data_IF_830560448986
#
_entry.id   IF_830560448986
#
_cell.length_a   1.000
_cell.length_b   1.000
_cell.length_c   1.000
_cell.angle_alpha   90.00
_cell.angle_beta   90.00
_cell.angle_gamma   90.00
#
_symmetry.space_group_name_H-M   'P 1'
#
loop_
_entity.id
_entity.type
_entity.pdbx_description
1 polymer ?
#
# COMPACT_ATOMS: atom_id res chain seq x y z
N UNK A 1 30.63 -17.04 23.39
CA UNK A 1 29.30 -17.77 23.16
C UNK A 1 29.71 -19.03 23.73
N UNK A 2 28.54 -19.46 24.40
CA UNK A 2 28.68 -20.75 25.13
C UNK A 2 28.22 -21.96 24.39
N UNK A 3 29.28 -22.87 24.62
CA UNK A 3 28.92 -23.89 24.02
C UNK A 3 27.47 -24.94 23.72
N UNK A 4 26.72 -24.50 25.11
CA UNK A 4 25.50 -25.61 25.44
C UNK A 4 24.37 -23.96 24.72
N UNK A 5 24.70 -23.09 23.87
CA UNK A 5 23.92 -22.29 22.84
C UNK A 5 24.28 -22.24 21.72
N UNK A 6 24.60 -23.16 21.43
CA UNK A 6 24.57 -23.83 19.65
C UNK A 6 23.37 -24.88 19.81
N UNK A 7 22.50 -24.46 18.45
CA UNK A 7 21.37 -24.87 18.20
C UNK A 7 21.41 -25.91 17.21
N UNK A 8 21.16 -27.80 18.19
CA UNK A 8 21.58 -28.56 17.72
C UNK A 8 19.74 -29.52 17.14
N UNK A 9 20.29 -30.63 16.45
CA UNK A 9 19.31 -31.66 15.92
C UNK A 9 17.99 -31.71 17.18
N UNK A 10 16.79 -31.32 16.46
CA UNK A 10 15.76 -31.84 17.35
C UNK A 10 15.16 -30.96 18.42
N UNK A 11 16.18 -29.45 18.54
CA UNK A 11 15.56 -28.13 18.98
C UNK A 11 14.39 -27.46 18.52
N UNK A 12 13.75 -26.66 19.16
CA UNK A 12 12.96 -25.96 18.52
C UNK A 12 13.38 -24.39 18.37
N UNK A 13 13.59 -24.03 16.95
CA UNK A 13 13.36 -22.29 17.00
C UNK A 13 12.00 -22.05 16.75
N UNK A 14 12.00 -20.80 17.50
CA UNK A 14 10.89 -19.62 17.12
C UNK A 14 11.54 -18.59 16.61
N UNK A 15 11.24 -18.35 15.48
CA UNK A 15 11.80 -16.85 14.90
C UNK A 15 10.63 -15.92 14.66
N UNK A 16 11.15 -15.13 15.69
CA UNK A 16 10.52 -13.80 15.92
C UNK A 16 11.04 -12.75 15.43
N UNK A 17 10.36 -13.02 14.17
CA UNK A 17 9.98 -11.90 13.19
C UNK A 17 8.86 -11.67 12.40
N UNK A 18 8.09 -10.72 11.70
CA UNK A 18 7.24 -10.52 10.92
C UNK A 18 7.26 -10.11 9.54
N UNK A 19 8.33 -9.45 9.64
CA UNK A 19 8.87 -9.23 8.24
C UNK A 19 9.59 -10.26 7.44
N UNK A 20 9.34 -10.57 6.01
CA UNK A 20 9.27 -11.88 5.44
C UNK A 20 10.94 -11.46 4.51
N UNK A 21 11.09 -10.57 4.41
CA UNK A 21 12.40 -10.16 3.49
C UNK A 21 13.52 -10.46 3.48
N UNK A 22 14.48 -10.59 4.92
CA UNK A 22 15.53 -11.43 4.76
C UNK A 22 15.29 -12.01 6.07
N UNK A 23 14.18 -12.76 7.35
CA UNK A 23 13.87 -13.58 7.02
C UNK A 23 13.83 -14.84 7.31
N UNK A 24 13.36 -14.93 5.23
CA UNK A 24 13.23 -15.83 4.44
C UNK A 24 14.91 -16.56 4.02
N UNK A 25 15.83 -15.76 4.08
CA UNK A 25 17.35 -15.79 3.83
C UNK A 25 17.58 -16.45 5.26
N UNK A 26 17.72 -16.24 6.30
CA UNK A 26 18.02 -17.02 7.46
C UNK A 26 17.77 -18.50 7.30
N UNK A 27 15.78 -18.05 7.99
CA UNK A 27 15.33 -19.45 8.12
C UNK A 27 15.43 -20.78 6.63
N UNK A 28 15.95 -19.87 5.49
CA UNK A 28 16.37 -21.14 4.50
C UNK A 28 18.08 -21.49 4.76
N UNK A 29 19.05 -21.09 5.45
CA UNK A 29 19.99 -21.44 5.46
C UNK A 29 19.89 -22.91 6.74
N UNK A 30 18.72 -23.02 7.43
CA UNK A 30 18.08 -23.60 8.48
C UNK A 30 17.17 -25.13 7.81
N UNK A 31 16.80 -24.53 7.12
CA UNK A 31 15.64 -25.41 7.16
C UNK A 31 15.55 -26.38 5.69
N UNK A 32 16.07 -25.28 4.53
CA UNK A 32 15.97 -26.48 3.38
C UNK A 32 17.14 -27.51 3.03
N UNK A 33 16.68 -28.38 2.64
CA UNK A 33 17.51 -29.68 2.08
C UNK A 33 18.22 -29.17 1.12
N UNK A 34 18.48 -28.88 0.24
CA UNK A 34 18.69 -28.49 -0.93
C UNK A 34 19.67 -26.55 -0.73
N UNK A 35 20.02 -26.74 0.04
CA UNK A 35 20.46 -25.08 0.36
C UNK A 35 22.08 -25.18 -0.02
N UNK A 36 21.98 -24.19 -1.31
CA UNK A 36 23.41 -23.71 -1.93
C UNK A 36 23.92 -22.38 -1.84
N UNK A 37 23.34 -21.73 -0.88
CA UNK A 37 23.84 -20.23 -0.55
C UNK A 37 25.34 -20.25 -0.08
N UNK A 38 25.64 -21.60 1.00
CA UNK A 38 27.44 -21.90 1.37
C UNK A 38 26.96 -22.96 1.88
N UNK A 39 28.56 -23.59 1.84
CA UNK A 39 28.72 -24.96 3.02
C UNK A 39 28.25 -24.66 3.94
N UNK A 40 27.37 -25.64 4.46
CA UNK A 40 27.14 -25.92 5.76
C UNK A 40 28.07 -26.90 6.45
N UNK A 41 29.02 -26.59 7.85
CA UNK A 41 29.90 -27.44 8.26
C UNK A 41 29.68 -28.60 8.51
N UNK A 42 28.42 -28.48 9.23
CA UNK A 42 27.23 -29.87 9.43
C UNK A 42 26.33 -30.40 9.18
N UNK A 43 26.26 -30.18 7.88
CA UNK A 43 24.74 -30.50 7.05
C UNK A 43 23.67 -30.10 7.83
N UNK A 44 22.28 -30.30 6.87
CA UNK A 44 21.17 -30.03 7.62
C UNK A 44 21.08 -31.12 8.71
N UNK A 45 19.96 -30.64 9.83
CA UNK A 45 19.86 -31.42 10.55
C UNK A 45 18.47 -31.11 11.13
N UNK A 46 17.63 -31.64 11.29
CA UNK A 46 16.05 -32.45 11.78
C UNK A 46 15.90 -30.69 13.06
N UNK A 47 14.89 -30.04 12.69
CA UNK A 47 14.80 -28.70 13.84
C UNK A 47 13.19 -28.54 13.63
N UNK A 48 12.63 -28.51 14.87
CA UNK A 48 11.10 -27.76 14.97
C UNK A 48 11.23 -26.56 14.64
N UNK A 49 10.79 -25.92 13.78
CA UNK A 49 10.97 -24.40 13.19
C UNK A 49 9.85 -23.88 13.10
N UNK A 50 9.68 -22.76 13.89
CA UNK A 50 8.17 -21.93 13.56
C UNK A 50 8.40 -20.42 13.61
N UNK A 51 7.79 -20.43 11.58
CA UNK A 51 7.84 -18.82 11.53
C UNK A 51 6.83 -17.70 12.17
N UNK A 52 7.07 -16.97 12.86
CA UNK A 52 5.84 -15.89 12.79
C UNK A 52 5.23 -15.59 11.72
N UNK A 53 5.33 -15.46 10.80
CA UNK A 53 4.43 -14.82 9.79
C UNK A 53 4.72 -16.38 8.77
N UNK A 54 4.36 -16.28 7.17
CA UNK A 54 4.46 -16.95 6.08
C UNK A 54 5.62 -16.10 5.19
N UNK A 55 7.02 -16.87 5.59
CA UNK A 55 7.82 -15.58 5.13
C UNK A 55 8.19 -16.16 3.44
N UNK A 56 7.97 -17.69 3.15
CA UNK A 56 7.92 -18.02 1.55
C UNK A 56 6.84 -19.21 1.74
N UNK A 57 6.23 -19.53 0.83
CA UNK A 57 4.96 -20.09 0.63
C UNK A 57 5.48 -21.60 0.22
N UNK A 58 6.91 -21.66 -0.63
CA UNK A 58 8.01 -22.58 -0.63
C UNK A 58 8.67 -23.42 0.39
N UNK A 59 8.63 -22.84 1.68
CA UNK A 59 9.74 -23.16 2.17
C UNK A 59 9.53 -24.35 3.05
N UNK A 60 10.29 -25.53 2.89
CA UNK A 60 10.07 -26.92 3.72
C UNK A 60 10.05 -26.77 5.10
N UNK A 61 10.25 -27.33 6.08
CA UNK A 61 10.62 -28.19 7.31
C UNK A 61 9.97 -26.65 8.18
N UNK A 62 9.24 -26.06 8.15
CA UNK A 62 8.61 -24.74 8.76
C UNK A 62 6.82 -24.99 8.96
N UNK A 63 6.92 -24.64 10.45
CA UNK A 63 5.54 -24.30 11.12
C UNK A 63 5.33 -22.74 10.90
N UNK A 64 3.84 -22.43 10.70
CA UNK A 64 3.37 -20.90 10.77
C UNK A 64 3.08 -20.40 11.79
N UNK A 65 3.40 -19.82 12.90
CA UNK A 65 2.33 -19.17 13.77
C UNK A 65 1.03 -18.11 13.09
N UNK A 66 1.58 -17.69 12.86
CA UNK A 66 -0.21 -16.02 12.35
C UNK A 66 0.21 -16.66 10.73
N UNK A 67 -0.90 -17.62 9.95
CA UNK A 67 -0.80 -18.34 8.45
C UNK A 67 -1.65 -16.38 7.85
N UNK A 68 -1.13 -16.48 6.51
CA UNK A 68 -2.34 -15.26 5.81
C UNK A 68 -3.45 -15.74 5.95
N UNK A 69 -4.23 -14.74 6.61
CA UNK A 69 -5.54 -14.64 6.18
C UNK A 69 -6.32 -14.39 4.65
N UNK A 70 -6.70 -15.40 3.75
CA UNK A 70 -7.37 -14.57 2.58
C UNK A 70 -8.16 -13.90 2.89
N UNK A 71 -7.78 -12.47 1.81
CA UNK A 71 -9.36 -11.41 2.33
C UNK A 71 -9.70 -11.58 1.23
N UNK A 72 -10.96 -11.97 1.48
CA UNK A 72 -11.92 -12.63 0.27
C UNK A 72 -13.38 -10.46 0.61
N UNK A 73 -13.43 -10.87 -1.06
CA UNK A 73 -14.22 -9.49 -1.21
C UNK A 73 -13.85 -7.83 -0.87
N UNK A 74 -11.94 -7.60 -1.21
CA UNK A 74 -11.58 -6.70 -1.15
C UNK A 74 -12.39 -5.79 -1.65
N UNK A 75 -12.31 -4.46 -1.75
CA UNK A 75 -13.23 -3.37 -2.80
C UNK A 75 -12.92 -3.76 -4.05
N UNK A 76 -11.66 -4.06 -4.93
CA UNK A 76 -11.69 -4.42 -6.25
C UNK A 76 -11.96 -5.95 -6.73
N UNK A 77 -11.92 -7.07 -5.89
CA UNK A 77 -12.63 -8.31 -6.06
C UNK A 77 -14.32 -8.17 -5.99
N UNK A 78 -14.78 -6.78 -5.01
CA UNK A 78 -15.77 -7.26 -5.29
C UNK A 78 -16.53 -6.22 -6.12
N UNK A 79 -16.34 -5.28 -6.28
CA UNK A 79 -16.69 -3.99 -7.84
C UNK A 79 -16.59 -5.49 -9.20
N UNK A 80 -15.82 -5.88 -8.78
CA UNK A 80 -15.87 -6.80 -10.21
C UNK A 80 -16.34 -7.99 -10.35
N UNK A 81 -17.19 -8.47 -9.02
CA UNK A 81 -18.13 -9.43 -9.01
C UNK A 81 -19.10 -8.95 -9.44
N UNK A 82 -19.46 -7.79 -8.94
CA UNK A 82 -20.76 -6.81 -9.67
C UNK A 82 -20.94 -6.71 -11.33
N UNK A 83 -19.43 -6.77 -12.44
CA UNK A 83 -19.21 -6.28 -13.30
C UNK A 83 -19.07 -5.14 -13.35
N UNK A 84 -18.22 -4.01 -12.73
CA UNK A 84 -17.79 -2.75 -12.56
C UNK A 84 -16.58 -2.63 -13.11
N UNK A 85 -16.29 -1.69 -13.39
CA UNK A 85 -14.97 -1.76 -13.99
C UNK A 85 -14.08 -0.61 -12.84
N UNK A 86 -12.67 -0.73 -13.37
CA UNK A 86 -11.82 -0.01 -12.49
C UNK A 86 -10.90 -0.11 -12.67
N UNK A 87 -9.89 1.47 -12.30
CA UNK A 87 -8.58 1.93 -12.66
C UNK A 87 -7.60 1.54 -11.31
N UNK A 88 -6.44 1.15 -11.54
CA UNK A 88 -5.51 1.43 -10.72
C UNK A 88 -4.41 1.94 -11.71
N UNK A 89 -3.73 3.07 -10.80
CA UNK A 89 -2.78 4.21 -11.51
C UNK A 89 -2.23 4.89 -10.30
N UNK A 90 -0.68 4.48 -10.82
CA UNK A 90 0.24 5.29 -10.58
C UNK A 90 1.55 5.21 -10.30
N UNK A 91 2.65 6.08 -9.95
CA UNK A 91 3.70 5.67 -10.88
C UNK A 91 4.56 5.16 -10.06
N UNK A 92 5.90 4.19 -10.67
CA UNK A 92 6.55 2.96 -9.70
C UNK A 92 6.94 2.82 -8.53
N UNK A 93 6.90 3.96 -8.09
CA UNK A 93 7.29 4.18 -6.37
C UNK A 93 5.87 3.37 -5.17
N UNK A 94 4.30 3.95 -6.09
CA UNK A 94 3.29 3.51 -5.39
C UNK A 94 2.50 2.65 -6.13
N UNK A 95 2.91 1.78 -7.47
CA UNK A 95 2.23 1.48 -8.33
C UNK A 95 1.95 -0.32 -7.46
N UNK A 96 2.61 -0.77 -6.68
CA UNK A 96 2.15 -1.34 -5.40
C UNK A 96 1.29 -1.95 -4.70
N UNK A 97 1.68 -0.26 -4.09
CA UNK A 97 0.22 0.21 -3.43
C UNK A 97 -0.94 0.04 -3.61
N UNK A 98 -1.47 0.52 -4.84
CA UNK A 98 -2.42 0.58 -5.69
C UNK A 98 -2.93 -0.29 -6.39
N UNK A 99 -2.32 -1.42 -6.78
CA UNK A 99 -2.15 -2.69 -7.31
C UNK A 99 -2.31 -4.08 -6.07
N UNK A 100 -1.13 -4.29 -5.57
CA UNK A 100 -0.78 -6.29 -4.80
C UNK A 100 -1.42 -5.43 -3.76
N UNK A 101 -1.21 -4.43 -2.78
CA UNK A 101 -1.52 -4.20 -1.68
C UNK A 101 -2.85 -3.99 -1.37
N UNK A 102 -3.58 -3.26 -2.37
CA UNK A 102 -5.05 -3.00 -2.15
C UNK A 102 -6.01 -3.82 -2.73
N UNK A 103 -5.41 -4.53 -3.46
CA UNK A 103 -6.03 -6.13 -3.91
C UNK A 103 -5.69 -7.49 -2.45
N UNK A 104 -5.40 -6.74 -1.52
CA UNK A 104 -5.19 -7.68 -0.26
C UNK A 104 -4.11 -9.27 -0.69
N UNK A 105 -2.91 -8.54 -1.20
CA UNK A 105 -2.15 -9.54 -1.40
C UNK A 105 -2.30 -10.14 -2.84
N UNK A 106 -3.23 -10.14 -3.72
CA UNK A 106 -3.34 -11.11 -5.04
C UNK A 106 -2.51 -9.68 -6.49
N UNK A 107 -1.91 -10.46 -6.76
CA UNK A 107 -1.21 -9.87 -8.07
C UNK A 107 -2.07 -9.87 -8.89
N UNK A 108 -2.43 -10.72 -9.62
CA UNK A 108 -3.14 -10.73 -10.76
C UNK A 108 -4.23 -9.57 -10.80
N UNK A 109 -4.68 -8.84 -12.02
CA UNK A 109 -5.72 -7.75 -11.95
C UNK A 109 -7.03 -8.58 -11.86
N UNK A 110 -7.89 -8.20 -10.99
CA UNK A 110 -9.29 -8.63 -11.47
C UNK A 110 -10.00 -8.98 -12.84
N UNK A 111 -11.15 -9.12 -12.92
CA UNK A 111 -12.05 -8.88 -14.14
C UNK A 111 -12.24 -7.60 -13.74
N UNK A 112 -12.08 -6.59 -15.20
CA UNK A 112 -12.28 -5.29 -15.28
C UNK A 112 -11.33 -4.18 -14.90
N UNK A 113 -10.60 -4.53 -14.49
CA UNK A 113 -9.36 -4.01 -13.70
C UNK A 113 -8.38 -3.55 -14.69
N UNK A 114 -8.56 -2.39 -15.28
CA UNK A 114 -7.39 -2.06 -15.64
C UNK A 114 -6.03 -0.80 -14.94
N UNK A 115 -4.91 -1.16 -15.10
CA UNK A 115 -3.68 -0.51 -14.73
C UNK A 115 -2.76 0.21 -15.62
N UNK A 116 -2.31 1.16 -14.98
CA UNK A 116 -1.57 2.27 -15.81
C UNK A 116 -0.33 2.70 -14.71
N UNK A 117 0.83 2.25 -15.18
CA UNK A 117 1.98 2.53 -14.62
C UNK A 117 2.71 3.90 -15.09
N UNK A 118 3.29 4.79 -14.64
CA UNK A 118 3.99 6.16 -14.85
C UNK A 118 4.80 5.70 -14.58
N UNK A 119 6.19 5.48 -15.26
CA UNK A 119 7.87 5.19 -14.78
C UNK A 119 7.75 6.65 -13.67
N UNK A 120 8.55 6.29 -12.66
CA UNK A 120 9.08 7.90 -11.59
C UNK A 120 10.43 8.06 -12.58
N UNK A 121 10.75 8.82 -12.41
CA UNK A 121 12.11 9.75 -12.57
C UNK A 121 13.23 8.88 -11.90
N UNK A 122 14.33 9.02 -12.62
CA UNK A 122 15.42 8.57 -12.33
C UNK A 122 16.71 9.68 -11.98
N UNK A 123 16.42 9.49 -10.84
CA UNK A 123 17.35 10.23 -10.31
C UNK A 123 17.67 9.85 -8.79
N UNK A 124 18.74 9.98 -8.56
CA UNK A 124 19.58 9.52 -7.05
C UNK A 124 18.76 9.85 -5.76
N UNK A 125 17.94 10.76 -5.81
CA UNK A 125 16.83 11.49 -4.81
C UNK A 125 16.07 12.42 -4.86
N UNK A 126 14.68 12.03 -4.67
CA UNK A 126 13.47 12.92 -5.23
C UNK A 126 13.70 14.49 -4.47
N UNK A 127 14.21 14.96 -3.94
CA UNK A 127 14.54 16.14 -3.76
C UNK A 127 15.05 16.66 -4.64
N UNK A 128 16.02 16.28 -5.78
CA UNK A 128 16.42 16.67 -6.89
C UNK A 128 15.48 16.90 -8.05
N UNK A 129 14.23 15.97 -7.68
CA UNK A 129 12.87 16.27 -9.04
C UNK A 129 11.43 16.39 -7.90
N UNK A 130 11.11 17.29 -6.97
CA UNK A 130 10.16 17.05 -5.95
C UNK A 130 8.35 16.51 -6.76
N UNK A 131 8.58 17.37 -8.17
CA UNK A 131 7.35 16.80 -8.98
C UNK A 131 7.15 15.50 -9.57
N UNK A 132 8.13 14.49 -8.96
CA UNK A 132 8.21 13.76 -9.35
C UNK A 132 7.48 13.04 -10.93
N UNK A 133 6.93 12.37 -10.72
CA UNK A 133 5.74 11.91 -12.25
C UNK A 133 4.45 12.27 -11.96
N UNK A 134 4.44 13.19 -10.99
CA UNK A 134 3.30 13.77 -11.01
C UNK A 134 1.88 14.01 -11.92
N UNK A 135 2.56 14.95 -12.41
CA UNK A 135 2.32 15.61 -14.16
C UNK A 135 1.82 14.73 -15.03
N UNK A 136 2.70 13.48 -14.89
CA UNK A 136 2.27 12.45 -16.33
C UNK A 136 1.13 11.39 -15.54
N UNK A 137 1.30 11.51 -14.29
CA UNK A 137 0.04 10.73 -13.64
C UNK A 137 -1.18 11.30 -13.96
N UNK A 138 -1.24 12.53 -13.83
CA UNK A 138 -2.05 13.23 -13.87
C UNK A 138 -2.75 13.59 -15.43
N UNK A 139 -2.18 13.67 -16.34
CA UNK A 139 -2.03 13.55 -17.90
C UNK A 139 -3.43 12.23 -18.22
N UNK A 140 -2.48 11.25 -17.26
CA UNK A 140 -2.81 9.85 -17.97
C UNK A 140 -4.25 9.82 -16.98
N UNK A 141 -4.48 9.74 -16.05
CA UNK A 141 -5.74 10.01 -15.14
C UNK A 141 -6.88 10.43 -15.66
N UNK A 142 -6.51 12.08 -16.67
CA UNK A 142 -7.50 12.87 -16.85
C UNK A 142 -7.83 11.69 -18.78
N UNK A 143 -7.21 11.27 -19.18
CA UNK A 143 -7.65 10.96 -20.64
C UNK A 143 -8.34 9.61 -19.80
N UNK A 144 -7.86 8.53 -18.64
CA UNK A 144 -8.75 7.70 -18.71
C UNK A 144 -10.43 8.46 -17.90
N UNK A 145 -10.52 9.13 -17.28
CA UNK A 145 -11.42 9.90 -17.14
C UNK A 145 -12.97 10.29 -18.12
N UNK A 146 -11.80 11.12 -19.09
CA UNK A 146 -12.87 11.50 -20.38
C UNK A 146 -12.95 10.28 -21.18
N UNK A 147 -12.42 9.08 -21.02
CA UNK A 147 -12.95 7.94 -21.65
C UNK A 147 -14.06 7.29 -21.08
N UNK A 148 -14.99 7.78 -20.22
CA UNK A 148 -15.59 7.08 -19.48
C UNK A 148 -15.88 5.82 -19.31
N UNK A 149 -14.64 5.13 -19.33
CA UNK A 149 -14.99 3.83 -19.23
C UNK A 149 -14.89 3.15 -17.59
N UNK A 150 -14.89 4.08 -16.97
CA UNK A 150 -14.14 3.16 -14.99
C UNK A 150 -15.83 3.87 -14.63
N UNK A 151 -15.74 2.81 -13.33
CA UNK A 151 -17.22 3.20 -12.39
C UNK A 151 -15.91 3.19 -11.14
N UNK A 152 -15.14 3.37 -10.87
CA UNK A 152 -14.01 3.60 -10.06
C UNK A 152 -12.66 3.89 -10.38
N UNK A 153 -11.83 4.39 -9.64
CA UNK A 153 -10.44 4.77 -9.75
C UNK A 153 -9.87 5.20 -8.49
N UNK A 154 -8.42 4.04 -8.45
CA UNK A 154 -7.88 4.39 -7.09
C UNK A 154 -6.49 4.90 -7.76
N UNK A 155 -6.17 5.88 -7.18
CA UNK A 155 -4.74 6.90 -7.41
C UNK A 155 -4.34 7.17 -6.41
N UNK A 156 -2.94 6.94 -6.58
CA UNK A 156 -1.85 7.16 -5.72
C UNK A 156 -0.54 8.46 -6.16
N UNK A 157 -0.26 9.60 -5.45
CA UNK A 157 0.37 10.48 -6.53
C UNK A 157 1.72 10.33 -4.62
N UNK A 158 2.95 9.76 -6.10
CA UNK A 158 3.42 9.38 -4.61
C UNK A 158 4.83 10.35 -3.97
N UNK A 159 4.97 11.82 -4.35
CA UNK A 159 5.17 12.75 -4.24
C UNK A 159 5.35 13.14 -2.89
N UNK A 160 4.54 13.64 -1.71
CA UNK A 160 4.30 13.65 -0.60
C UNK A 160 5.00 13.00 0.23
N UNK A 161 5.23 11.54 0.22
CA UNK A 161 5.90 10.37 0.87
C UNK A 161 7.20 10.54 0.34
N UNK A 162 7.70 10.39 -1.00
CA UNK A 162 8.98 10.00 -1.38
C UNK A 162 9.94 10.87 -1.11
N UNK A 163 9.46 11.90 -1.47
CA UNK A 163 10.20 13.72 -1.25
C UNK A 163 10.33 13.73 0.18
N UNK A 164 9.38 13.34 1.36
CA UNK A 164 9.15 13.93 2.42
C UNK A 164 10.33 12.70 2.99
N UNK A 165 10.44 11.46 2.59
CA UNK A 165 11.70 10.70 3.37
C UNK A 165 13.30 11.46 3.04
N UNK A 166 13.37 12.56 2.20
CA UNK A 166 14.48 13.01 2.03
C UNK A 166 14.94 13.96 3.21
N UNK A 167 13.79 14.45 3.43
CA UNK A 167 13.73 15.66 4.84
C UNK A 167 14.32 16.71 4.33
N UNK A 168 14.61 17.51 2.99
CA UNK A 168 14.81 18.55 2.19
C UNK A 168 13.43 19.06 2.04
N UNK A 169 13.03 20.13 3.17
CA UNK A 169 11.74 21.21 3.60
C UNK A 169 11.32 22.01 2.20
N UNK A 170 12.23 22.42 1.62
CA UNK A 170 11.87 22.88 0.50
C UNK A 170 11.37 22.03 -1.13
N UNK A 171 11.82 21.09 -0.87
CA UNK A 171 11.92 20.18 -2.03
C UNK A 171 9.89 19.43 -1.73
N UNK A 172 10.25 19.21 -0.54
CA UNK A 172 8.69 18.69 0.15
C UNK A 172 7.50 19.92 -0.12
N UNK A 173 7.90 21.11 0.03
CA UNK A 173 6.78 22.46 -0.38
C UNK A 173 6.67 22.27 -1.80
N UNK A 174 8.31 21.81 -3.01
CA UNK A 174 7.36 22.17 -4.07
C UNK A 174 7.03 20.72 -4.49
N UNK A 175 6.82 19.53 -3.91
CA UNK A 175 6.11 18.11 -3.62
C UNK A 175 4.46 18.58 -3.65
N UNK A 176 4.08 19.03 -2.20
CA UNK A 176 3.16 19.49 -2.32
C UNK A 176 2.00 20.22 -3.11
N UNK A 177 2.79 21.45 -3.67
CA UNK A 177 2.45 22.26 -4.67
C UNK A 177 2.25 21.51 -5.73
N UNK A 178 3.16 20.34 -6.36
CA UNK A 178 2.87 19.31 -7.48
C UNK A 178 1.72 18.94 -7.68
N UNK A 179 1.45 18.47 -6.18
CA UNK A 179 0.38 16.82 -6.20
C UNK A 179 -1.05 17.96 -5.63
N UNK A 180 -1.20 19.71 -5.33
CA UNK A 180 -2.41 20.30 -4.92
C UNK A 180 -2.72 20.49 -6.73
N UNK A 181 -2.01 20.97 -7.31
CA UNK A 181 -2.33 21.18 -8.80
C UNK A 181 -3.23 20.16 -9.84
N UNK A 182 -2.23 18.69 -9.42
CA UNK A 182 -2.65 17.59 -10.00
C UNK A 182 -4.15 17.05 -9.52
N UNK A 183 -4.27 17.42 -7.98
CA UNK A 183 -5.46 16.96 -7.60
C UNK A 183 -6.56 17.82 -7.53
N UNK A 184 -6.31 18.57 -7.49
CA UNK A 184 -7.31 20.07 -8.00
C UNK A 184 -7.51 19.80 -9.69
N UNK A 185 -7.26 19.22 -10.83
CA UNK A 185 -7.06 19.22 -12.13
C UNK A 185 -8.09 17.95 -12.37
N UNK A 186 -7.69 16.56 -11.38
CA UNK A 186 -8.32 15.15 -11.00
C UNK A 186 -9.67 15.38 -10.30
N UNK A 187 -9.45 16.25 -9.80
CA UNK A 187 -11.11 16.41 -9.15
C UNK A 187 -12.31 17.03 -10.25
N UNK A 188 -11.71 18.25 -10.83
CA UNK A 188 -12.18 18.88 -11.77
C UNK A 188 -13.02 17.99 -12.51
N UNK A 189 -11.94 16.96 -13.20
CA UNK A 189 -12.48 15.91 -14.22
C UNK A 189 -13.47 15.24 -13.87
N UNK A 190 -13.30 14.82 -12.50
CA UNK A 190 -14.40 13.74 -12.20
C UNK A 190 -15.62 14.38 -11.55
N UNK A 191 -15.42 15.38 -11.03
CA UNK A 191 -17.10 16.50 -10.50
C UNK A 191 -17.50 16.85 -12.23
N UNK A 192 -16.85 17.05 -13.46
CA UNK A 192 -17.48 16.66 -14.86
C UNK A 192 -18.28 16.22 -15.27
N UNK A 193 -17.84 15.22 -15.21
CA UNK A 193 -18.61 13.67 -15.25
C UNK A 193 -19.54 13.60 -14.16
N UNK A 194 -19.58 13.91 -13.12
CA UNK A 194 -20.84 14.12 -12.23
C UNK A 194 -20.25 12.78 -11.27
N UNK A 195 -18.90 12.45 -11.39
CA UNK A 195 -18.45 11.88 -10.43
C UNK A 195 -18.43 12.24 -8.69
N UNK A 196 -17.57 11.39 -7.96
CA UNK A 196 -17.42 12.13 -6.50
C UNK A 196 -16.14 11.65 -6.29
N UNK A 197 -15.14 12.26 -5.75
CA UNK A 197 -13.78 12.20 -5.36
C UNK A 197 -13.72 11.92 -3.58
N UNK A 198 -13.26 11.18 -3.22
CA UNK A 198 -12.04 11.20 -2.17
C UNK A 198 -11.31 10.93 -1.87
N UNK A 199 -10.52 12.48 -1.44
CA UNK A 199 -9.02 12.42 -1.18
C UNK A 199 -8.55 12.37 -0.14
N UNK A 200 -7.61 11.84 0.07
CA UNK A 200 -6.92 11.52 1.33
C UNK A 200 -5.58 10.87 1.13
N UNK A 201 -4.90 10.49 2.41
CA UNK A 201 -3.37 10.17 2.22
C UNK A 201 -3.54 8.35 3.31
N UNK A 202 -2.66 7.94 3.03
CA UNK A 202 -2.17 6.09 3.60
C UNK A 202 -1.90 6.61 4.73
N UNK A 203 -0.90 7.46 5.07
CA UNK A 203 -0.34 8.20 5.96
C UNK A 203 0.26 9.18 6.20
N UNK A 204 0.87 9.42 7.01
CA UNK A 204 1.21 11.06 7.53
C UNK A 204 3.00 10.60 6.78
N UNK A 205 3.49 12.25 6.70
CA UNK A 205 4.90 11.81 6.22
C UNK A 205 4.89 13.50 5.93
N UNK A 206 5.21 14.16 4.81
CA UNK A 206 5.42 15.55 4.84
C UNK A 206 4.82 16.36 5.79
N UNK A 207 4.03 16.32 6.57
CA UNK A 207 3.05 16.57 7.49
C UNK A 207 4.55 17.06 8.46
N UNK A 208 5.30 16.78 8.77
CA UNK A 208 6.42 16.27 9.87
C UNK A 208 7.96 16.62 9.24
N UNK A 209 8.59 17.61 8.79
CA UNK A 209 9.70 17.57 8.45
C UNK A 209 11.08 18.29 8.84
N UNK A 210 10.69 18.51 10.43
CA UNK A 210 11.59 18.24 11.43
C UNK A 210 11.23 17.96 13.31
N UNK A 211 12.47 17.75 13.80
CA UNK A 211 12.37 17.26 14.54
C UNK A 211 12.44 18.58 15.60
N UNK A 212 12.33 18.89 17.26
CA UNK A 212 12.64 19.99 18.01
C UNK A 212 13.67 20.01 18.06
N UNK A 213 14.58 19.32 17.96
CA UNK A 213 15.89 19.94 17.52
C UNK A 213 16.42 20.46 16.49
N UNK A 214 15.79 20.70 15.37
CA UNK A 214 15.83 21.23 14.36
C UNK A 214 16.68 20.46 12.70
N UNK A 215 17.04 18.94 13.41
CA UNK A 215 17.09 17.97 12.72
C UNK A 215 15.91 17.52 11.91
N UNK A 216 16.60 17.33 10.18
CA UNK A 216 15.44 16.86 9.46
C UNK A 216 15.03 15.35 10.26
N UNK A 217 13.47 15.25 10.17
CA UNK A 217 12.43 14.31 10.25
C UNK A 217 12.22 13.62 8.61
N UNK A 218 12.11 12.33 8.40
CA UNK A 218 12.61 11.70 7.47
C UNK A 218 11.93 10.17 7.83
N UNK A 219 10.90 9.92 8.65
CA UNK A 219 9.69 8.85 8.45
C UNK A 219 8.12 9.23 8.61
N UNK A 220 7.57 8.10 8.94
CA UNK A 220 6.10 7.95 8.70
C UNK A 220 5.66 9.22 9.88
N UNK A 221 4.57 9.56 10.06
CA UNK A 221 4.00 9.97 10.79
C UNK A 221 2.58 9.24 11.63
N UNK A 222 1.90 9.41 13.19
CA UNK A 222 1.25 9.18 13.01
C UNK A 222 -0.33 9.86 13.58
N UNK A 223 0.47 11.27 12.49
CA UNK A 223 -0.92 12.28 12.44
C UNK A 223 -1.79 12.07 11.47
N UNK A 224 -3.28 12.61 12.30
CA UNK A 224 -3.72 12.41 11.35
C UNK A 224 -4.09 12.70 9.99
N UNK A 225 -4.35 11.58 8.75
CA UNK A 225 -4.76 12.02 7.61
C UNK A 225 -5.99 13.27 7.45
N UNK A 226 -5.93 14.06 6.50
CA UNK A 226 -7.10 14.71 5.98
C UNK A 226 -8.03 13.49 4.88
N UNK A 227 -9.18 13.67 4.74
CA UNK A 227 -10.61 13.46 4.19
C UNK A 227 -11.36 14.25 3.70
N UNK A 228 -11.58 14.55 2.32
CA UNK A 228 -12.24 14.97 1.73
C UNK A 228 -12.92 14.66 0.89
N UNK A 229 -14.60 14.81 0.67
CA UNK A 229 -15.47 14.18 -0.01
C UNK A 229 -16.11 15.22 -0.90
N UNK A 230 -15.59 15.29 -2.55
CA UNK A 230 -15.95 16.19 -3.57
C UNK A 230 -17.35 15.67 -4.30
N UNK A 231 -18.33 16.27 -4.45
CA UNK A 231 -19.47 15.54 -5.67
C UNK A 231 -20.49 15.09 -4.96
N UNK A 232 -20.43 14.67 -3.46
CA UNK A 232 -21.02 13.74 -3.01
C UNK A 232 -22.79 14.65 -2.55
N UNK A 233 -22.30 16.05 -2.72
CA UNK A 233 -23.38 16.84 -2.21
C UNK A 233 -23.44 17.41 -0.31
N UNK A 234 -24.47 17.43 0.12
CA UNK A 234 -24.27 17.39 1.68
C UNK A 234 -24.71 16.13 2.19
N UNK A 235 -23.35 15.07 2.14
CA UNK A 235 -23.73 14.18 3.09
C UNK A 235 -23.24 14.95 4.45
N UNK A 236 -23.86 13.69 5.25
CA UNK A 236 -23.13 14.11 6.78
C UNK A 236 -22.03 13.18 6.98
N UNK A 237 -21.03 13.57 7.46
CA UNK A 237 -19.59 12.87 7.82
C UNK A 237 -20.10 12.57 9.44
N UNK A 238 -19.20 11.01 10.10
CA UNK A 238 -19.03 11.03 11.33
C UNK A 238 -17.90 11.40 11.72
N UNK A 239 -17.58 11.44 12.92
CA UNK A 239 -15.92 11.83 13.26
C UNK A 239 -15.32 10.51 13.24
N UNK A 240 -13.80 10.46 13.65
CA UNK A 240 -13.53 9.71 13.65
C UNK A 240 -13.00 7.84 12.78
N UNK A 241 -12.56 8.06 12.05
CA UNK A 241 -12.55 6.83 10.81
C UNK A 241 -10.91 6.73 10.40
N UNK A 242 -10.95 5.54 9.74
CA UNK A 242 -9.72 4.70 9.71
C UNK A 242 -9.47 4.05 7.68
N UNK A 243 -8.42 4.26 7.72
CA UNK A 243 -8.62 3.67 6.06
C UNK A 243 -9.42 2.27 6.11
N UNK A 244 -9.61 1.42 6.89
CA UNK A 244 -10.29 0.65 6.50
C UNK A 244 -12.25 1.13 6.31
N UNK A 245 -12.33 2.34 6.61
CA UNK A 245 -13.81 2.48 6.14
C UNK A 245 -13.60 3.53 4.79
N UNK A 246 -12.53 3.54 4.15
CA UNK A 246 -13.17 4.26 2.93
C UNK A 246 -13.80 3.11 1.97
N UNK A 247 -13.03 2.29 2.24
CA UNK A 247 -14.00 0.95 0.52
C UNK A 247 -15.70 0.96 0.95
N UNK A 248 -15.84 0.84 2.72
CA UNK A 248 -17.52 0.92 2.62
C UNK A 248 -17.99 2.18 2.39
N UNK A 249 -17.10 3.48 2.41
CA UNK A 249 -17.33 4.61 2.21
C UNK A 249 -18.00 4.86 0.05
N UNK A 250 -16.92 4.33 -0.16
CA UNK A 250 -17.00 4.29 -1.67
C UNK A 250 -18.31 3.41 -2.02
N UNK A 251 -18.71 2.05 -1.60
CA UNK A 251 -19.76 1.23 -1.78
C UNK A 251 -21.52 2.15 -1.46
N UNK A 252 -21.22 2.89 -0.45
CA UNK A 252 -22.34 3.51 0.25
C UNK A 252 -22.40 3.91 -0.99
N UNK A 253 -21.27 5.18 -1.34
CA UNK A 253 -21.32 6.25 -3.08
C UNK A 253 -21.98 5.83 -3.86
N UNK A 254 -21.09 3.91 -4.21
CA UNK A 254 -21.96 4.16 -5.54
C UNK A 254 -23.25 3.26 -5.31
N UNK A 255 -24.20 2.96 -4.29
CA UNK A 255 -24.98 2.54 -4.05
C UNK A 255 -25.07 1.24 -3.75
N UNK A 256 -23.83 0.27 -3.32
CA UNK A 256 -23.88 -0.97 -3.21
C UNK A 256 -23.54 -1.53 -1.70
N UNK A 257 -24.11 -2.53 -1.47
CA UNK A 257 -24.54 -2.93 -0.71
C UNK A 257 -22.47 -3.48 0.28
N UNK A 258 -22.10 -3.29 1.34
CA UNK A 258 -21.14 -3.48 2.34
C UNK A 258 -21.49 -5.04 2.28
N UNK A 259 -20.06 -6.02 1.84
CA UNK A 259 -19.67 -7.30 2.21
C UNK A 259 -19.56 -7.58 3.35
N UNK A 260 -19.66 -8.44 3.95
CA UNK A 260 -19.63 -8.65 5.83
C UNK A 260 -18.21 -8.93 5.72
N UNK A 261 -17.07 -8.97 5.32
CA UNK A 261 -15.67 -9.50 5.22
C UNK A 261 -15.24 -8.34 5.07
N UNK A 262 -16.10 -6.66 4.74
CA UNK A 262 -15.44 -5.38 4.93
C UNK A 262 -15.77 -5.22 6.46
N UNK A 263 -14.86 -4.53 7.53
CA UNK A 263 -15.07 -4.70 9.11
C UNK A 263 -14.92 -3.54 9.17
N UNK A 264 -14.64 -2.38 8.39
CA UNK A 264 -14.80 -1.16 8.15
C UNK A 264 -16.04 -0.42 8.63
N UNK A 265 -16.65 0.75 8.39
CA UNK A 265 -17.41 1.66 8.29
C UNK A 265 -17.83 2.82 7.34
N UNK A 266 -18.50 2.85 6.49
CA UNK A 266 -18.79 4.06 5.93
C UNK A 266 -18.46 5.27 6.61
N UNK A 267 -17.58 6.34 6.44
CA UNK A 267 -17.98 7.33 7.53
C UNK A 267 -18.97 8.58 6.76
N UNK A 268 -19.46 8.11 5.98
CA UNK A 268 -21.08 9.03 6.09
C UNK A 268 -22.23 8.59 6.64
N UNK A 269 -22.63 9.23 7.23
CA UNK A 269 -24.05 8.89 7.91
C UNK A 269 -25.19 8.51 6.79
N UNK A 270 -26.31 7.95 8.07
CA UNK A 270 -27.46 7.33 7.35
C UNK A 270 -28.33 8.77 7.05
#
# INVERSE_FOLDING_TARGET
IDENGKISANDSVIFFNFRPDRAREITRTLVDDDFTGFERRNGRFPLYYVCMTQYDATMPNVDVAFKPASLENTFGEYIAKKGLSQLRIAETEKYAHVTFFFNGGVEAPFENEDRALINSPKVATYDLQPEMSAYLVCDEVLKRIESDKYDAIILNYANCDMVGHTGVFDAAVAAVEAVDECVGKTVDAVLAKGGIALITADHGNADKMMEDDGSPFTAHTTNLVPLIIAGAGNVLIREGGVLADLSPTMLKLMGLEQPKEMTGKSIIKD
#
